data_IF_492114300385
#
_entry.id   IF_492114300385
#
_cell.length_a   1.000
_cell.length_b   1.000
_cell.length_c   1.000
_cell.angle_alpha   90.00
_cell.angle_beta   90.00
_cell.angle_gamma   90.00
#
_symmetry.space_group_name_H-M   'P 1'
#
loop_
_entity.id
_entity.type
_entity.pdbx_description
1 polymer ?
#
# COMPACT_ATOMS: atom_id res chain seq x y z
N UNK A 1 13.51 -5.10 14.14
CA UNK A 1 13.09 -6.51 14.98
C UNK A 1 13.37 -7.83 14.02
N UNK A 2 13.03 -8.89 15.02
CA UNK A 2 13.53 -10.29 14.62
C UNK A 2 12.41 -11.15 13.37
N UNK A 3 12.55 -11.54 12.47
CA UNK A 3 12.03 -12.41 10.68
C UNK A 3 11.45 -12.87 11.75
N UNK A 4 11.57 -13.55 13.24
CA UNK A 4 10.55 -14.65 13.62
C UNK A 4 9.28 -14.29 14.23
N UNK A 5 9.76 -13.05 14.80
CA UNK A 5 8.80 -12.48 16.06
C UNK A 5 7.26 -11.78 15.06
N UNK A 6 6.31 -12.76 15.24
CA UNK A 6 5.23 -12.19 14.36
C UNK A 6 5.62 -12.41 13.02
N UNK A 7 6.21 -13.42 12.64
CA UNK A 7 6.01 -13.73 11.58
C UNK A 7 5.03 -14.21 10.45
N UNK A 8 4.91 -13.66 8.90
CA UNK A 8 3.50 -14.04 8.31
C UNK A 8 3.90 -15.36 7.80
N UNK A 9 2.95 -16.20 8.27
CA UNK A 9 2.64 -17.41 7.64
C UNK A 9 3.27 -18.07 5.94
N UNK A 10 2.68 -16.76 5.45
CA UNK A 10 3.49 -16.86 4.11
C UNK A 10 4.57 -16.17 3.64
N UNK A 11 5.21 -16.06 4.49
CA UNK A 11 6.50 -15.07 4.49
C UNK A 11 8.04 -16.48 3.99
N UNK A 12 8.75 -16.32 2.54
CA UNK A 12 9.49 -16.93 1.66
C UNK A 12 10.58 -16.81 2.56
N UNK A 13 11.03 -15.78 3.39
CA UNK A 13 12.12 -15.34 3.69
C UNK A 13 12.95 -16.50 4.91
N UNK A 14 13.80 -17.01 5.07
CA UNK A 14 13.97 -17.95 6.22
C UNK A 14 15.51 -17.01 6.78
N UNK A 15 15.43 -17.24 8.70
CA UNK A 15 16.42 -16.67 9.36
C UNK A 15 17.93 -16.84 8.61
N UNK A 16 17.63 -17.98 8.40
CA UNK A 16 19.63 -18.07 7.86
C UNK A 16 19.69 -17.01 6.77
N UNK A 17 18.59 -16.80 5.78
CA UNK A 17 18.68 -15.69 4.70
C UNK A 17 18.86 -14.30 5.48
N UNK A 18 17.77 -13.88 5.85
CA UNK A 18 17.73 -12.84 6.79
C UNK A 18 17.31 -12.78 8.32
N UNK A 19 18.10 -12.03 8.87
CA UNK A 19 17.49 -11.78 10.59
C UNK A 19 16.61 -11.34 10.93
N UNK A 20 16.39 -10.01 9.67
CA UNK A 20 15.19 -8.76 10.11
C UNK A 20 14.27 -8.75 9.20
N UNK A 21 13.28 -8.90 9.41
CA UNK A 21 12.12 -8.48 8.75
C UNK A 21 11.94 -7.50 8.10
N UNK A 22 12.59 -7.35 6.43
CA UNK A 22 12.76 -6.52 5.75
C UNK A 22 11.25 -5.27 5.42
N UNK A 23 10.74 -5.34 5.56
CA UNK A 23 9.26 -4.56 5.82
C UNK A 23 9.49 -4.29 7.34
N UNK A 24 9.49 -4.42 8.10
CA UNK A 24 9.43 -3.28 9.62
C UNK A 24 10.72 -2.69 9.31
N UNK A 25 11.81 -3.45 8.87
CA UNK A 25 13.38 -2.81 8.91
C UNK A 25 13.01 -1.24 8.56
N UNK A 26 11.98 -1.46 7.21
CA UNK A 26 11.36 -0.09 6.21
C UNK A 26 10.84 0.97 7.15
N UNK A 27 10.04 0.62 7.81
CA UNK A 27 9.30 1.67 8.17
C UNK A 27 9.96 1.73 10.04
N UNK A 28 10.73 1.47 10.82
CA UNK A 28 11.15 1.19 12.15
C UNK A 28 11.41 3.39 12.47
N UNK A 29 12.44 3.58 11.39
CA UNK A 29 12.62 5.23 11.55
C UNK A 29 11.58 6.13 11.63
N UNK A 30 9.86 5.60 10.48
CA UNK A 30 8.74 6.35 11.07
C UNK A 30 8.57 5.75 11.96
N UNK A 31 8.07 4.63 12.92
CA UNK A 31 7.56 4.49 13.90
C UNK A 31 8.24 5.25 15.01
N UNK A 32 9.67 5.39 15.18
CA UNK A 32 10.45 5.83 16.39
C UNK A 32 10.26 7.57 16.24
N UNK A 33 9.86 8.01 14.85
CA UNK A 33 9.86 9.11 14.76
C UNK A 33 7.98 9.65 15.34
N UNK A 34 7.12 8.66 14.99
CA UNK A 34 6.09 9.04 15.62
C UNK A 34 5.90 8.13 17.17
N UNK A 35 6.51 8.17 17.64
CA UNK A 35 6.60 7.40 19.22
C UNK A 35 5.86 8.17 20.20
N UNK A 36 5.75 9.06 19.56
CA UNK A 36 5.36 10.10 20.76
C UNK A 36 4.07 10.86 20.79
N UNK A 37 3.82 10.55 19.20
CA UNK A 37 2.52 11.61 18.55
C UNK A 37 1.15 11.30 19.03
N UNK A 38 0.13 11.76 19.34
CA UNK A 38 -1.02 11.22 19.05
C UNK A 38 -1.66 10.98 18.07
N UNK A 39 -2.30 9.94 17.61
CA UNK A 39 -2.52 9.36 16.11
C UNK A 39 -3.45 10.84 15.27
N UNK A 40 -5.16 11.36 16.45
CA UNK A 40 -5.27 12.12 15.94
C UNK A 40 -5.27 13.61 15.77
N UNK A 41 -3.86 13.62 16.17
CA UNK A 41 -3.23 15.24 16.22
C UNK A 41 -3.45 15.67 14.68
N UNK A 42 -3.21 16.93 14.46
CA UNK A 42 -3.19 17.35 13.50
C UNK A 42 -1.56 17.94 13.27
N UNK A 43 -1.46 18.05 12.10
CA UNK A 43 0.21 18.67 11.56
C UNK A 43 -0.30 19.19 10.00
N UNK A 44 0.49 20.23 9.80
CA UNK A 44 1.12 20.75 8.53
C UNK A 44 2.08 19.65 7.71
N UNK A 45 1.93 19.33 6.79
CA UNK A 45 2.42 17.89 6.33
C UNK A 45 2.89 18.69 4.66
N UNK A 46 4.54 18.50 4.54
CA UNK A 46 5.05 19.16 3.45
C UNK A 46 5.79 17.98 2.61
N UNK A 47 5.22 17.69 1.95
CA UNK A 47 6.15 16.34 0.92
C UNK A 47 7.05 17.26 -0.56
N UNK A 48 8.20 17.16 -0.18
CA UNK A 48 9.02 17.55 -1.49
C UNK A 48 8.92 16.17 -2.44
N UNK A 49 9.17 15.86 -4.26
CA UNK A 49 9.00 14.98 -4.65
C UNK A 49 9.04 15.07 -6.22
N UNK A 50 10.15 15.00 -6.39
CA UNK A 50 10.52 15.01 -8.41
C UNK A 50 10.24 16.66 -8.48
N UNK A 51 10.50 17.40 -7.71
CA UNK A 51 10.50 19.12 -7.96
C UNK A 51 8.91 19.51 -7.58
N UNK A 52 7.93 18.70 -7.48
CA UNK A 52 6.70 19.08 -6.78
C UNK A 52 6.62 19.28 -5.11
N UNK A 53 6.11 20.11 -4.81
CA UNK A 53 5.78 20.28 -3.77
C UNK A 53 4.54 20.02 -3.21
N UNK A 54 3.80 19.38 -2.13
CA UNK A 54 2.32 19.11 -1.49
C UNK A 54 2.71 19.38 -0.24
N UNK A 55 1.59 20.18 0.08
CA UNK A 55 0.99 20.73 0.92
C UNK A 55 -0.15 20.24 1.75
N UNK A 56 -0.09 19.65 3.06
CA UNK A 56 -1.51 19.10 3.39
C UNK A 56 -1.94 19.44 5.00
N UNK A 57 -2.97 20.13 5.32
CA UNK A 57 -3.44 20.00 6.73
C UNK A 57 -4.22 18.84 6.94
N UNK A 58 -3.39 17.62 7.80
CA UNK A 58 -4.07 16.43 8.24
C UNK A 58 -3.65 16.08 9.41
N UNK A 59 -4.28 14.73 10.21
CA UNK A 59 -3.91 14.28 10.74
C UNK A 59 -2.56 12.98 10.84
N UNK A 60 -1.83 13.04 11.97
CA UNK A 60 -0.75 12.29 12.25
C UNK A 60 -0.58 11.13 11.84
N UNK A 61 -1.32 10.69 11.64
CA UNK A 61 -2.06 8.99 11.41
C UNK A 61 -2.13 9.17 10.03
N UNK A 62 -2.61 10.07 9.19
CA UNK A 62 -2.68 10.19 8.20
C UNK A 62 -1.26 10.57 7.02
N UNK A 63 -0.06 11.01 7.37
CA UNK A 63 0.65 11.18 7.48
C UNK A 63 1.75 10.06 7.54
N UNK A 64 1.53 9.28 8.53
CA UNK A 64 2.56 8.33 9.03
C UNK A 64 1.62 7.13 8.28
N UNK A 65 0.81 7.09 7.98
CA UNK A 65 0.29 6.29 6.32
C UNK A 65 1.09 6.38 5.36
N UNK A 66 0.89 7.62 5.07
CA UNK A 66 1.53 8.11 3.37
C UNK A 66 3.29 7.65 3.20
N UNK A 67 3.48 7.82 4.29
CA UNK A 67 4.97 7.60 4.53
C UNK A 67 5.19 6.14 4.65
N UNK A 68 4.58 5.20 5.44
CA UNK A 68 4.49 4.27 5.64
C UNK A 68 4.54 3.15 4.16
N UNK A 69 3.19 2.93 3.71
CA UNK A 69 2.79 2.72 2.57
C UNK A 69 3.97 2.92 1.35
N UNK A 70 4.65 4.29 1.30
CA UNK A 70 5.78 4.40 0.58
C UNK A 70 7.34 3.34 0.51
N UNK A 71 7.13 3.42 2.12
CA UNK A 71 8.62 2.53 2.44
C UNK A 71 8.26 1.23 2.79
N UNK A 72 6.88 0.77 2.92
CA UNK A 72 6.83 -0.81 2.51
C UNK A 72 6.92 -1.14 1.10
N UNK A 73 6.48 -0.19 0.29
CA UNK A 73 6.41 -0.43 -1.28
C UNK A 73 8.02 -0.87 -1.82
N UNK A 74 8.34 0.03 -1.23
CA UNK A 74 10.27 0.27 -1.44
C UNK A 74 11.16 -1.03 -0.45
N UNK A 75 10.58 -1.42 0.04
CA UNK A 75 11.20 -2.43 1.33
C UNK A 75 11.80 -3.66 0.35
N UNK A 76 12.68 -4.67 1.15
CA UNK A 76 13.26 -5.54 0.80
C UNK A 76 12.31 -7.02 0.70
N UNK A 77 10.63 -6.46 1.65
CA UNK A 77 9.71 -7.58 1.49
C UNK A 77 9.41 -8.53 0.06
N UNK A 78 9.19 -9.46 -0.12
CA UNK A 78 8.56 -10.50 -1.15
C UNK A 78 7.55 -10.04 -1.47
N UNK A 79 6.49 -9.91 -0.77
CA UNK A 79 5.63 -9.68 -0.50
C UNK A 79 5.00 -8.18 -1.35
N UNK A 80 5.54 -6.59 -0.94
CA UNK A 80 5.66 -5.75 -1.09
C UNK A 80 6.31 -4.76 -1.94
N UNK A 81 7.37 -5.58 -2.46
CA UNK A 81 8.46 -5.15 -3.47
C UNK A 81 7.55 -5.21 -4.80
N UNK A 82 6.34 -6.22 -5.15
CA UNK A 82 5.27 -6.34 -6.41
C UNK A 82 4.88 -4.93 -6.32
N UNK A 83 4.62 -4.03 -5.44
CA UNK A 83 4.00 -2.25 -5.09
C UNK A 83 5.14 -1.52 -5.92
N UNK A 84 6.54 -1.92 -5.86
CA UNK A 84 7.63 -0.59 -6.51
C UNK A 84 6.67 0.22 -7.33
N UNK A 85 6.30 -0.09 -8.87
CA UNK A 85 5.77 0.80 -9.63
C UNK A 85 4.77 1.90 -8.94
N UNK A 86 3.91 1.72 -7.88
CA UNK A 86 3.48 2.62 -7.39
C UNK A 86 4.38 3.41 -6.64
N UNK A 87 5.32 3.05 -6.19
CA UNK A 87 6.49 3.83 -5.56
C UNK A 87 6.99 5.00 -6.15
N UNK A 88 7.33 4.96 -7.31
CA UNK A 88 7.75 5.30 -8.46
C UNK A 88 7.10 6.72 -8.77
N UNK A 89 5.53 6.42 -8.69
CA UNK A 89 4.82 7.26 -9.23
C UNK A 89 3.80 7.52 -7.63
N UNK A 90 4.38 7.76 -6.65
CA UNK A 90 3.83 7.49 -5.52
C UNK A 90 2.88 9.15 -5.21
N UNK A 91 1.47 9.21 -4.51
CA UNK A 91 0.61 10.28 -4.50
C UNK A 91 0.46 10.23 -2.97
N UNK A 92 1.43 11.38 -2.75
CA UNK A 92 1.23 11.57 -1.11
C UNK A 92 -0.35 11.33 -0.43
N UNK A 93 -0.91 11.10 0.69
CA UNK A 93 -1.90 11.58 0.74
C UNK A 93 -3.57 10.74 0.14
N UNK A 94 -2.73 9.61 -0.94
CA UNK A 94 -4.17 9.50 -1.84
C UNK A 94 -4.88 8.99 -1.11
N UNK A 95 -6.29 9.24 -1.75
CA UNK A 95 -7.73 8.32 -1.14
C UNK A 95 -7.69 7.10 -1.27
N UNK A 96 -9.26 6.79 -1.23
CA UNK A 96 -9.46 5.44 -1.68
C UNK A 96 -9.45 5.54 -3.18
N UNK A 97 -9.96 6.10 -3.87
CA UNK A 97 -10.25 6.18 -5.35
C UNK A 97 -9.16 6.21 -6.25
N UNK A 98 -8.10 7.18 -5.56
CA UNK A 98 -7.36 6.93 -6.19
C UNK A 98 -5.85 5.67 -6.19
N UNK A 99 -6.18 5.62 -4.76
CA UNK A 99 -5.52 4.62 -4.42
C UNK A 99 -6.17 3.17 -5.51
N UNK A 100 -7.24 3.08 -5.47
CA UNK A 100 -7.46 1.48 -6.44
C UNK A 100 -7.34 2.13 -7.72
N UNK A 101 -7.33 3.42 -8.35
CA UNK A 101 -7.15 3.59 -9.93
C UNK A 101 -5.88 3.28 -10.17
N UNK A 102 -5.29 3.96 -8.76
CA UNK A 102 -3.68 3.81 -9.02
C UNK A 102 -3.44 2.33 -9.35
N UNK A 103 -3.64 1.25 -8.43
CA UNK A 103 -3.39 0.17 -8.32
C UNK A 103 -4.05 -0.99 -9.53
N UNK A 104 -5.19 -1.01 -9.81
CA UNK A 104 -5.59 -1.29 -11.21
C UNK A 104 -4.84 -1.22 -12.19
N UNK A 105 -5.05 0.36 -12.42
CA UNK A 105 -3.52 0.60 -13.31
C UNK A 105 -2.19 -0.06 -13.61
N UNK A 106 -1.72 0.05 -12.21
CA UNK A 106 -0.64 -0.43 -12.39
C UNK A 106 -0.42 -2.15 -12.77
N UNK A 107 -1.50 -2.77 -11.80
CA UNK A 107 -1.55 -4.39 -12.19
C UNK A 107 -2.37 -4.48 -14.32
N UNK A 108 -3.27 -3.48 -14.52
CA UNK A 108 -3.03 -3.77 -16.02
C UNK A 108 -2.21 -3.42 -16.86
N UNK A 109 -1.28 -2.68 -16.10
CA UNK A 109 -0.11 -2.66 -17.25
C UNK A 109 0.75 -3.30 -17.23
N UNK A 110 0.92 -4.20 -15.83
CA UNK A 110 1.92 -5.51 -15.85
C UNK A 110 1.22 -6.26 -16.62
N UNK A 111 -0.10 -6.76 -16.51
CA UNK A 111 -0.73 -8.06 -17.58
C UNK A 111 -0.45 -7.28 -18.73
N UNK A 112 -0.59 -6.16 -19.46
CA UNK A 112 -0.35 -6.03 -20.93
C UNK A 112 1.29 -6.61 -21.12
N UNK A 113 2.27 -5.67 -20.37
CA UNK A 113 3.49 -6.49 -20.66
C UNK A 113 3.60 -7.64 -20.59
N UNK A 114 3.04 -8.46 -19.49
CA UNK A 114 3.31 -9.82 -19.57
C UNK A 114 2.50 -10.43 -21.16
N UNK A 115 1.42 -10.05 -21.32
CA UNK A 115 0.89 -10.56 -22.52
C UNK A 115 1.65 -10.19 -24.02
N UNK A 116 1.95 -9.19 -23.75
CA UNK A 116 3.28 -8.45 -25.09
C UNK A 116 4.35 -9.47 -25.11
N UNK A 117 4.97 -10.26 -24.08
CA UNK A 117 5.80 -11.22 -24.23
C UNK A 117 5.17 -12.95 -24.30
N UNK A 118 3.91 -12.71 -24.92
CA UNK A 118 3.47 -13.97 -24.54
C UNK A 118 2.88 -14.82 -23.50
N UNK A 119 2.90 -14.55 -22.31
CA UNK A 119 2.30 -14.84 -20.75
C UNK A 119 1.18 -15.02 -21.12
N UNK A 120 0.26 -15.39 -20.18
CA UNK A 120 -1.17 -15.36 -19.67
C UNK A 120 -1.07 -13.84 -18.96
N UNK A 121 -2.10 -13.62 -19.46
CA UNK A 121 -2.50 -12.45 -18.93
C UNK A 121 -3.64 -12.21 -17.41
N UNK A 122 -4.01 -11.68 -16.64
CA UNK A 122 -4.81 -11.98 -15.70
C UNK A 122 -6.00 -10.28 -15.46
N UNK A 123 -6.77 -10.81 -16.21
CA UNK A 123 -7.69 -10.00 -16.77
C UNK A 123 -8.66 -9.51 -16.11
N UNK A 124 -9.16 -11.05 -14.98
CA UNK A 124 -10.07 -11.00 -14.30
C UNK A 124 -9.70 -10.76 -12.57
N UNK A 125 -8.46 -10.34 -12.46
CA UNK A 125 -7.77 -9.87 -11.63
C UNK A 125 -7.34 -11.13 -10.16
N UNK A 126 -7.73 -12.34 -10.04
CA UNK A 126 -7.08 -13.10 -8.85
C UNK A 126 -6.00 -13.15 -8.68
N UNK A 127 -4.84 -12.57 -9.27
CA UNK A 127 -3.72 -12.66 -8.79
C UNK A 127 -3.76 -11.19 -8.34
N UNK A 128 -4.44 -10.10 -8.14
CA UNK A 128 -3.99 -8.99 -8.13
C UNK A 128 -5.12 -8.88 -6.15
N UNK A 129 -6.04 -9.62 -6.62
CA UNK A 129 -7.12 -10.22 -5.36
C UNK A 129 -6.09 -10.88 -4.15
N UNK A 130 -5.05 -12.34 -4.60
CA UNK A 130 -4.15 -12.66 -4.02
C UNK A 130 -3.48 -12.04 -3.65
N UNK A 131 -2.82 -11.19 -4.13
CA UNK A 131 -1.40 -10.22 -3.40
C UNK A 131 -1.89 -9.55 -2.42
N UNK A 132 -3.04 -8.68 -2.74
CA UNK A 132 -3.66 -8.35 -1.29
C UNK A 132 -4.37 -8.61 -0.43
N UNK A 133 -4.34 -9.98 -0.17
CA UNK A 133 -4.65 -10.90 0.79
C UNK A 133 -3.23 -11.48 1.66
N UNK A 134 -2.50 -10.77 0.71
CA UNK A 134 -1.24 -11.30 1.46
C UNK A 134 -0.39 -10.17 1.90
N UNK A 135 -0.79 -8.89 1.29
CA UNK A 135 -0.52 -7.92 1.61
C UNK A 135 -1.30 -7.32 3.14
N UNK A 136 -2.87 -7.64 3.63
CA UNK A 136 -3.69 -7.69 4.38
C UNK A 136 -2.79 -8.63 5.66
N UNK A 137 -2.88 -9.77 5.65
CA UNK A 137 -1.61 -10.61 6.52
C UNK A 137 -0.57 -10.36 6.42
N UNK A 138 0.33 -9.36 6.05
CA UNK A 138 1.42 -8.73 6.32
C UNK A 138 1.34 -7.29 7.01
N UNK A 139 -0.09 -6.74 6.80
CA UNK A 139 0.10 -5.90 7.71
C UNK A 139 -0.44 -6.43 9.14
N UNK A 140 -1.71 -7.27 8.88
CA UNK A 140 -2.09 -7.31 10.59
C UNK A 140 -0.61 -8.00 11.50
N UNK A 141 0.35 -8.68 10.52
CA UNK A 141 1.74 -8.87 11.18
C UNK A 141 2.59 -7.36 11.84
N UNK A 142 2.35 -6.87 10.93
CA UNK A 142 3.10 -5.64 11.48
C UNK A 142 2.69 -5.10 12.30
N UNK A 143 1.41 -4.85 12.29
CA UNK A 143 0.92 -4.00 13.36
C UNK A 143 1.13 -4.59 15.06
N UNK A 144 1.09 -5.91 14.86
CA UNK A 144 1.46 -6.32 16.12
C UNK A 144 3.19 -6.17 17.06
N UNK A 145 3.82 -5.99 15.74
CA UNK A 145 4.97 -5.91 15.72
C UNK A 145 5.16 -3.86 15.87
N UNK A 146 4.56 -3.52 15.56
CA UNK A 146 4.53 -1.69 15.79
C UNK A 146 4.36 -1.92 17.37
N UNK A 147 3.11 -2.24 17.48
CA UNK A 147 2.49 -2.41 18.88
C UNK A 147 3.35 -2.94 20.20
N UNK A 148 4.18 -3.72 19.36
CA UNK A 148 5.47 -4.15 20.70
C UNK A 148 6.69 -3.20 20.24
N UNK A 149 6.49 -2.19 20.00
CA UNK A 149 8.10 -1.38 19.79
C UNK A 149 7.96 0.16 19.55
N UNK A 150 6.18 0.38 20.14
CA UNK A 150 5.79 1.73 20.41
C UNK A 150 4.66 2.25 21.24
N UNK A 151 5.13 3.22 21.69
CA UNK A 151 4.56 3.70 23.54
C UNK A 151 3.66 4.24 22.94
N UNK A 152 3.19 5.12 21.47
CA UNK A 152 1.83 5.43 21.19
C UNK A 152 1.24 4.61 19.89
N UNK A 153 0.12 5.39 19.45
CA UNK A 153 -0.93 4.63 18.07
C UNK A 153 -0.78 5.26 17.34
N UNK A 154 -0.17 6.52 16.70
CA UNK A 154 0.24 7.31 15.28
C UNK A 154 0.57 6.13 14.47
N UNK A 155 1.56 5.11 14.71
CA UNK A 155 2.00 4.44 13.22
C UNK A 155 1.74 3.38 13.26
N UNK A 156 0.55 2.22 14.40
CA UNK A 156 -0.10 1.24 14.07
C UNK A 156 -1.41 1.66 13.57
N UNK A 157 -1.99 3.21 13.75
CA UNK A 157 -3.34 3.78 13.43
C UNK A 157 -2.65 4.03 11.59
N UNK A 158 -2.19 4.12 11.47
CA UNK A 158 -1.31 5.06 10.11
C UNK A 158 -1.35 3.46 9.38
N UNK A 159 -0.77 2.70 10.07
CA UNK A 159 -0.89 0.82 9.20
C UNK A 159 -1.98 0.48 8.61
N UNK A 160 -3.10 0.79 10.06
CA UNK A 160 -4.67 0.07 9.97
C UNK A 160 -4.94 0.91 8.69
N UNK A 161 -4.68 2.22 8.48
CA UNK A 161 -5.59 2.81 7.81
C UNK A 161 -5.13 2.21 6.32
N UNK A 162 -3.99 1.97 5.93
CA UNK A 162 -3.25 1.27 4.91
C UNK A 162 -4.05 -0.25 4.77
N UNK A 163 -4.01 -0.92 5.54
CA UNK A 163 -4.60 -2.03 5.52
C UNK A 163 -6.21 -2.19 5.64
N UNK A 164 -6.99 -1.56 5.50
CA UNK A 164 -8.35 -1.01 5.05
C UNK A 164 -8.42 -0.65 3.84
N UNK A 165 -7.45 0.09 3.10
CA UNK A 165 -7.19 0.05 1.05
C UNK A 165 -6.68 -1.15 0.98
N UNK A 166 -6.16 -2.68 1.34
CA UNK A 166 -5.98 -3.72 1.01
C UNK A 166 -7.06 -4.39 0.71
N UNK A 167 -7.78 -4.85 2.14
CA UNK A 167 -9.18 -5.31 2.32
C UNK A 167 -10.12 -4.54 1.23
N UNK A 168 -10.36 -3.22 0.87
CA UNK A 168 -11.41 -3.09 -0.16
C UNK A 168 -10.90 -3.50 -1.45
N UNK A 169 -9.33 -3.96 -1.79
CA UNK A 169 -8.81 -4.70 -2.92
C UNK A 169 -9.53 -6.04 -3.00
N UNK A 170 -8.70 -6.22 -1.84
CA UNK A 170 -9.09 -7.57 -1.82
C UNK A 170 -10.83 -8.32 -2.02
N UNK A 171 -11.61 -8.06 -1.61
CA UNK A 171 -12.90 -7.87 -1.43
C UNK A 171 -13.97 -7.39 -2.49
N UNK A 172 -13.41 -6.06 -2.44
CA UNK A 172 -14.64 -5.03 -3.20
C UNK A 172 -13.97 -4.49 -4.20
N UNK A 173 -12.77 -5.30 -5.18
CA UNK A 173 -12.59 -4.77 -6.43
C UNK A 173 -13.27 -4.50 -7.27
N UNK A 174 -14.60 -6.07 -7.92
CA UNK A 174 -15.54 -5.64 -9.07
C UNK A 174 -16.18 -3.98 -8.81
N UNK A 175 -16.75 -4.26 -7.41
CA UNK A 175 -17.97 -2.88 -7.42
C UNK A 175 -16.93 -1.49 -7.12
N UNK A 176 -15.64 -1.40 -6.64
CA UNK A 176 -15.07 -0.36 -6.68
C UNK A 176 -14.38 -0.13 -8.35
N UNK A 177 -14.11 -1.04 -8.71
CA UNK A 177 -14.28 -0.91 -10.71
C UNK A 177 -15.35 0.04 -11.07
N UNK A 178 -16.64 -0.35 -10.57
CA UNK A 178 -18.08 -0.22 -11.00
C UNK A 178 -17.95 1.21 -10.57
N UNK A 179 -17.65 1.87 -9.73
CA UNK A 179 -17.67 3.20 -8.91
C UNK A 179 -16.70 4.01 -10.31
N UNK A 180 -15.62 3.67 -10.78
CA UNK A 180 -14.84 4.38 -11.49
C UNK A 180 -15.58 4.12 -12.87
N UNK A 181 -16.64 3.80 -13.45
CA UNK A 181 -17.17 2.94 -15.09
C UNK A 181 -17.63 4.16 -15.66
N UNK A 182 -18.39 5.67 -14.86
CA UNK A 182 -18.95 6.46 -15.13
C UNK A 182 -17.79 7.59 -15.63
N UNK A 183 -16.41 7.37 -15.35
CA UNK A 183 -15.27 8.48 -15.64
C UNK A 183 -14.88 8.30 -17.13
N UNK A 184 -15.66 6.95 -17.51
CA UNK A 184 -15.00 6.40 -19.10
C UNK A 184 -16.08 7.09 -20.17
N UNK A 185 -17.25 6.72 -19.51
CA UNK A 185 -18.52 6.86 -20.39
C UNK A 185 -18.69 7.97 -21.41
N UNK A 186 -18.03 8.92 -20.86
CA UNK A 186 -18.32 10.45 -21.71
C UNK A 186 -17.12 10.73 -22.98
N UNK A 187 -16.53 9.61 -23.35
CA UNK A 187 -15.43 9.06 -24.24
C UNK A 187 -16.42 8.28 -25.85
N UNK A 188 -17.33 7.89 -25.34
CA UNK A 188 -17.83 7.05 -26.39
C UNK A 188 -19.28 8.17 -27.23
N UNK A 189 -19.13 7.93 -28.65
CA UNK A 189 -20.37 8.87 -28.87
C UNK A 189 -21.66 7.97 -28.94
N UNK A 190 -22.26 8.78 -29.06
CA UNK A 190 -23.50 7.99 -28.50
C UNK A 190 -24.22 6.78 -29.54
N UNK A 191 -24.95 5.53 -29.01
CA UNK A 191 -25.06 4.52 -29.92
C UNK A 191 -26.11 5.41 -31.08
N UNK A 192 -26.03 4.70 -31.87
CA UNK A 192 -26.63 4.85 -33.19
C UNK A 192 -27.79 3.99 -33.02
N UNK A 193 -28.73 4.88 -32.43
CA UNK A 193 -30.09 4.38 -32.61
C UNK A 193 -30.68 4.09 -34.39
#
# INVERSE_FOLDING_TARGET
MDLDTHRCPHCPLTRSKRMVCPAFEAIFPTIKSFDHRVSSDTCDLTVEQNGVTHHAHTSIQNAARSLIGLQLALSGCPTMRKLRPLARFHMPLADADETIFRVFGMHMLRQYFRHAKGGPADWSLPELQALYRDIHELNRQLAKRIRAASHKDAAVNGLVILDAFAHEVEYNIETNLGQLAPYFESSEPPAKS
#
